data_IF_411639829263
#
_entry.id   IF_411639829263
#
_cell.length_a   1.000
_cell.length_b   1.000
_cell.length_c   1.000
_cell.angle_alpha   90.00
_cell.angle_beta   90.00
_cell.angle_gamma   90.00
#
_symmetry.space_group_name_H-M   'P 1'
#
loop_
_entity.id
_entity.type
_entity.pdbx_description
1 polymer ?
#
# COMPACT_ATOMS: atom_id res chain seq x y z
N UNK A 1 -8.47 3.65 -3.56
CA UNK A 1 -8.92 2.97 -1.96
C UNK A 1 -9.95 3.81 -1.39
N UNK A 2 -11.19 3.16 -1.11
CA UNK A 2 -11.95 4.25 -0.40
C UNK A 2 -11.66 4.40 1.16
N UNK A 3 -11.94 3.23 1.96
CA UNK A 3 -11.43 3.28 3.47
C UNK A 3 -9.67 3.33 4.20
N UNK A 4 -9.10 3.98 2.97
CA UNK A 4 -7.42 4.03 3.04
C UNK A 4 -7.46 5.70 2.62
N UNK A 5 -8.35 6.55 1.81
CA UNK A 5 -8.58 7.48 1.60
C UNK A 5 -7.16 7.88 0.64
N UNK A 6 -7.07 6.33 -0.12
CA UNK A 6 -5.51 6.93 -0.57
C UNK A 6 -6.23 6.53 -2.92
N UNK A 7 -5.17 7.25 -3.55
CA UNK A 7 -5.21 6.98 -4.89
C UNK A 7 -3.74 6.07 -5.19
N UNK A 8 -4.11 4.70 -5.79
CA UNK A 8 -3.06 4.19 -6.28
C UNK A 8 -3.14 3.78 -7.50
N UNK A 9 -2.18 2.93 -8.01
CA UNK A 9 -1.80 2.41 -9.50
C UNK A 9 -0.89 1.03 -9.51
N UNK A 10 -0.88 0.23 -10.23
CA UNK A 10 -0.17 -1.08 -10.54
C UNK A 10 0.63 -0.50 -10.97
N UNK A 11 1.83 -1.19 -10.05
CA UNK A 11 3.08 -1.10 -10.64
C UNK A 11 3.78 -1.53 -12.03
N UNK A 12 3.95 -0.90 -13.05
CA UNK A 12 4.65 -1.22 -14.21
C UNK A 12 5.53 -1.04 -14.62
N UNK A 13 6.46 -1.40 -15.68
CA UNK A 13 7.73 -1.79 -16.17
C UNK A 13 8.40 -0.78 -15.93
N UNK A 14 8.04 0.41 -16.33
CA UNK A 14 9.19 2.01 -15.93
C UNK A 14 9.36 1.85 -14.34
N UNK A 15 8.37 1.65 -13.90
CA UNK A 15 8.67 1.63 -12.25
C UNK A 15 9.59 1.37 -11.76
N UNK A 16 9.55 -0.16 -11.90
CA UNK A 16 10.94 -1.17 -12.53
C UNK A 16 12.52 -0.71 -12.47
N UNK A 17 12.09 -0.09 -13.71
CA UNK A 17 13.25 0.44 -14.41
C UNK A 17 13.84 1.81 -13.63
N UNK A 18 13.08 2.44 -13.34
CA UNK A 18 13.40 4.14 -13.11
C UNK A 18 14.06 3.72 -12.07
N UNK A 19 13.12 2.90 -10.59
CA UNK A 19 13.63 2.95 -9.26
C UNK A 19 14.44 1.83 -9.35
N UNK A 20 15.17 1.26 -9.99
CA UNK A 20 15.89 0.02 -10.23
C UNK A 20 15.28 -1.24 -8.89
N UNK A 21 14.28 -1.47 -9.20
CA UNK A 21 13.77 -2.78 -8.53
C UNK A 21 13.71 -4.11 -9.27
N UNK A 22 13.83 -5.19 -8.56
CA UNK A 22 13.39 -6.46 -9.22
C UNK A 22 12.64 -6.65 -10.00
N UNK A 23 12.94 -7.75 -11.04
CA UNK A 23 11.79 -7.74 -12.65
C UNK A 23 10.47 -8.33 -12.34
N UNK A 24 10.39 -9.09 -10.75
CA UNK A 24 8.82 -9.64 -10.34
C UNK A 24 8.34 -8.47 -9.19
N UNK A 25 8.85 -7.58 -8.93
CA UNK A 25 8.41 -6.74 -7.86
C UNK A 25 6.80 -6.56 -8.88
N UNK A 26 6.10 -6.87 -7.48
CA UNK A 26 4.61 -6.34 -7.94
C UNK A 26 4.06 -5.34 -6.38
N UNK A 27 2.98 -4.69 -7.07
CA UNK A 27 2.40 -3.88 -5.75
C UNK A 27 1.75 -2.72 -6.35
N UNK A 28 1.69 -1.68 -5.56
CA UNK A 28 0.82 -0.55 -5.58
C UNK A 28 1.56 0.94 -5.41
N UNK A 29 1.67 1.40 -6.11
CA UNK A 29 1.98 3.18 -6.03
C UNK A 29 0.83 4.27 -5.96
N UNK A 30 1.30 4.61 -4.73
CA UNK A 30 0.30 5.73 -4.36
C UNK A 30 0.47 6.74 -4.60
N UNK A 31 -0.14 6.87 -5.09
CA UNK A 31 -0.11 8.65 -6.18
C UNK A 31 -0.66 9.70 -5.43
N UNK A 32 -1.57 9.37 -4.69
CA UNK A 32 -2.80 10.46 -4.02
C UNK A 32 -3.14 10.14 -2.43
N UNK A 33 -2.75 10.96 -1.56
CA UNK A 33 -2.98 10.73 -0.14
C UNK A 33 -4.06 11.87 0.25
N UNK A 34 -5.21 11.60 0.86
CA UNK A 34 -6.33 12.72 1.27
C UNK A 34 -5.86 13.42 2.36
N UNK A 35 -6.03 14.21 3.15
CA UNK A 35 -5.78 14.85 4.69
C UNK A 35 -6.15 14.09 5.32
N UNK A 36 -7.42 13.66 5.19
CA UNK A 36 -7.93 13.18 5.96
C UNK A 36 -7.76 11.31 5.76
N UNK A 37 -6.85 11.03 5.43
CA UNK A 37 -6.58 9.38 5.25
C UNK A 37 -5.83 8.98 6.71
N UNK A 38 -6.16 7.15 7.07
CA UNK A 38 -5.80 6.88 8.30
C UNK A 38 -3.73 7.01 7.81
N UNK A 39 -3.42 7.04 6.66
CA UNK A 39 -2.28 6.62 6.36
C UNK A 39 -1.50 8.07 5.99
N UNK A 40 -1.70 8.92 6.05
CA UNK A 40 -1.34 10.55 5.74
C UNK A 40 0.37 11.02 7.15
N UNK A 41 0.14 9.96 8.15
CA UNK A 41 1.62 10.37 9.01
C UNK A 41 2.40 8.87 8.54
N UNK A 42 1.95 8.25 8.04
CA UNK A 42 2.62 6.85 7.62
C UNK A 42 2.94 6.46 6.72
N UNK A 43 2.88 6.97 5.14
CA UNK A 43 3.25 6.52 3.89
C UNK A 43 3.20 8.28 3.36
N UNK A 44 3.86 8.41 2.36
CA UNK A 44 4.17 9.19 1.22
C UNK A 44 3.68 9.07 0.19
N UNK A 45 3.69 10.31 -0.76
CA UNK A 45 3.47 9.83 -2.13
C UNK A 45 4.59 9.26 -3.26
N UNK A 46 3.99 8.35 -3.82
CA UNK A 46 5.56 7.57 -4.23
C UNK A 46 5.95 5.79 -3.73
N UNK A 47 5.44 5.66 -2.33
CA UNK A 47 5.63 4.68 -1.94
C UNK A 47 4.94 3.50 -2.43
N UNK A 48 5.33 2.24 -2.63
CA UNK A 48 4.93 1.14 -2.66
C UNK A 48 4.04 0.28 -1.58
N UNK A 49 3.17 -0.23 -2.16
CA UNK A 49 2.37 -0.89 -0.89
C UNK A 49 2.72 -2.25 -1.94
N UNK A 50 3.53 -3.12 -0.84
CA UNK A 50 3.99 -4.45 -1.51
C UNK A 50 3.09 -5.65 -1.14
N UNK A 51 2.57 -5.60 0.68
CA UNK A 51 1.94 -6.30 1.05
C UNK A 51 1.14 -5.77 1.87
N UNK A 52 -0.11 -6.90 2.18
CA UNK A 52 -1.15 -6.39 3.18
C UNK A 52 -1.47 -8.04 4.01
N UNK A 53 -1.35 -7.73 5.53
CA UNK A 53 -1.59 -8.95 5.96
C UNK A 53 -0.48 -9.98 5.89
N UNK A 54 0.14 -9.50 5.45
CA UNK A 54 1.58 -10.58 4.81
C UNK A 54 1.47 -11.18 3.72
N UNK A 55 0.49 -10.52 3.09
CA UNK A 55 0.04 -11.78 1.82
C UNK A 55 0.61 -10.67 0.76
N UNK A 56 1.21 -10.77 -0.69
CA UNK A 56 1.49 -10.14 -1.62
C UNK A 56 0.32 -9.76 -2.05
N UNK A 57 0.20 -8.28 -2.61
CA UNK A 57 -0.38 -7.07 -3.12
C UNK A 57 -0.38 -6.89 -4.49
N UNK A 58 -1.10 -7.33 -5.94
CA UNK A 58 -0.46 -7.52 -6.90
C UNK A 58 -1.41 -6.43 -7.54
N UNK A 59 -2.45 -6.42 -7.25
CA UNK A 59 -3.35 -5.37 -8.15
C UNK A 59 -4.29 -4.44 -7.01
N UNK A 60 -5.07 -3.34 -7.45
CA UNK A 60 -5.90 -2.96 -6.07
C UNK A 60 -7.28 -4.08 -5.68
N UNK A 61 -7.65 -4.83 -6.45
CA UNK A 61 -8.62 -5.74 -5.86
C UNK A 61 -7.99 -6.54 -4.67
N UNK A 62 -6.45 -6.79 -4.89
CA UNK A 62 -5.93 -7.60 -3.79
C UNK A 62 -6.06 -6.84 -2.71
N UNK A 63 -5.69 -5.52 -2.73
CA UNK A 63 -5.78 -4.49 -1.78
C UNK A 63 -7.32 -4.16 -0.75
N UNK A 64 -8.30 -4.11 -2.06
CA UNK A 64 -9.60 -4.10 -1.54
C UNK A 64 -10.25 -4.98 -0.72
N UNK A 65 -10.02 -6.44 -1.31
CA UNK A 65 -9.85 -7.62 -0.05
C UNK A 65 -9.50 -7.91 1.20
N UNK A 66 -8.27 -7.15 1.07
CA UNK A 66 -7.68 -6.99 2.36
C UNK A 66 -7.91 -6.00 3.46
N UNK A 67 -8.35 -5.11 2.71
CA UNK A 67 -9.33 -3.59 3.30
C UNK A 67 -10.53 -4.62 4.19
N UNK A 68 -11.41 -5.25 3.51
CA UNK A 68 -12.58 -5.49 3.86
C UNK A 68 -12.37 -6.62 4.98
N UNK A 69 -11.54 -7.04 4.71
CA UNK A 69 -11.57 -8.60 5.58
C UNK A 69 -10.91 -7.96 7.05
N UNK A 70 -10.02 -6.84 6.73
CA UNK A 70 -9.40 -5.90 8.06
C UNK A 70 -10.88 -5.46 8.92
N UNK A 71 -11.77 -4.89 8.12
CA UNK A 71 -12.55 -4.16 8.72
C UNK A 71 -13.83 -5.05 9.10
N UNK A 72 -14.36 -5.91 8.88
CA UNK A 72 -14.65 -6.98 9.48
C UNK A 72 -14.00 -7.74 10.60
N UNK A 73 -13.12 -7.87 11.11
CA UNK A 73 -12.61 -7.95 12.11
C UNK A 73 -12.65 -7.00 13.51
N UNK A 74 -11.81 -8.07 14.46
CA UNK A 74 -12.29 -7.03 15.89
C UNK A 74 -11.38 -5.86 16.07
N UNK A 75 -9.96 -6.04 15.64
CA UNK A 75 -9.13 -5.63 16.05
C UNK A 75 -9.17 -4.25 15.06
N UNK A 76 -9.38 -4.32 13.69
CA UNK A 76 -9.36 -3.74 12.67
C UNK A 76 -8.11 -2.53 12.18
N UNK A 77 -6.71 -3.38 12.23
CA UNK A 77 -5.49 -2.81 12.12
C UNK A 77 -4.89 -3.71 10.96
N UNK A 78 -4.76 -2.73 9.74
CA UNK A 78 -4.09 -3.27 8.57
C UNK A 78 -2.55 -3.41 8.73
N UNK A 79 -1.98 -4.66 8.63
CA UNK A 79 -0.32 -4.41 8.67
C UNK A 79 0.26 -4.04 6.98
N UNK A 80 0.74 -3.13 6.91
CA UNK A 80 1.16 -3.04 5.37
C UNK A 80 2.53 -3.25 5.34
N UNK A 81 3.40 -3.51 4.46
CA UNK A 81 4.93 -3.85 3.98
C UNK A 81 5.30 -2.73 2.78
N UNK A 82 5.41 -2.09 2.61
CA UNK A 82 5.93 -0.53 1.44
C UNK A 82 7.57 -0.61 1.62
N UNK A 83 7.48 0.08 0.03
CA UNK A 83 8.94 0.99 0.10
C UNK A 83 8.44 2.57 0.21
N UNK A 84 9.14 3.02 0.76
CA UNK A 84 9.10 4.36 0.57
C UNK A 84 9.08 4.92 -0.87
N UNK A 85 9.41 6.14 -0.54
CA UNK A 85 9.88 6.79 -1.66
C UNK A 85 11.28 6.61 -2.21
N UNK A 86 12.08 6.45 -1.38
CA UNK A 86 13.53 5.80 -1.34
C UNK A 86 13.79 4.27 -1.24
N UNK A 87 12.78 3.21 -1.74
CA UNK A 87 12.97 2.20 -2.02
C UNK A 87 13.50 1.44 -0.69
N UNK A 88 13.11 1.67 0.54
CA UNK A 88 13.55 1.42 1.99
C UNK A 88 12.28 0.53 2.24
N UNK A 89 12.70 -0.28 2.75
CA UNK A 89 11.65 -1.39 2.92
C UNK A 89 11.06 -1.03 4.74
N UNK A 90 9.68 -0.91 4.47
CA UNK A 90 8.81 -0.59 6.47
C UNK A 90 8.00 -1.42 6.54
N UNK A 91 7.83 -1.57 7.32
CA UNK A 91 6.33 -2.14 8.39
C UNK A 91 5.43 -1.76 8.93
N UNK A 92 4.29 -1.19 8.29
CA UNK A 92 3.61 -0.35 9.20
C UNK A 92 2.08 -0.75 9.78
N UNK A 93 1.67 -0.53 10.86
CA UNK A 93 0.29 -0.98 10.99
C UNK A 93 -0.63 -0.03 11.09
N UNK A 94 -1.83 0.03 10.95
CA UNK A 94 -2.69 1.44 10.58
C UNK A 94 -3.64 0.92 11.30
N UNK A 95 -4.57 1.74 11.94
CA UNK A 95 -5.66 1.31 11.91
C UNK A 95 -6.82 2.53 11.53
N UNK A 96 -7.96 1.24 11.06
CA UNK A 96 -9.00 1.63 10.03
C UNK A 96 -10.55 2.00 10.81
N UNK A 97 -10.30 2.68 11.54
CA UNK A 97 -11.97 3.02 12.42
C UNK A 97 -12.10 4.28 12.16
#
# INVERSE_FOLDING_TARGET
>A
IKDLKITVRQINKEDIKSRNLPNQTSGLVVTKIANDSPLISSIEVNSIILEAQKKKIRNVNDLNKMVEQVLSSSQKTILLVIYNSQNQRRYIGVKLD
#
